data_IF_292156770600
#
_entry.id   IF_292156770600
#
_cell.length_a   1.000
_cell.length_b   1.000
_cell.length_c   1.000
_cell.angle_alpha   90.00
_cell.angle_beta   90.00
_cell.angle_gamma   90.00
#
_symmetry.space_group_name_H-M   'P 1'
#
loop_
_entity.id
_entity.type
_entity.pdbx_description
1 polymer ?
#
# COMPACT_ATOMS: atom_id res chain seq x y z
N UNK A 1 15.82 -3.88 14.93
CA UNK A 1 14.37 -4.46 15.00
C UNK A 1 14.18 -5.17 13.48
N UNK A 2 13.63 -6.72 13.70
CA UNK A 2 13.41 -6.77 12.08
C UNK A 2 11.99 -6.58 12.10
N UNK A 3 11.50 -5.81 11.53
CA UNK A 3 9.63 -5.72 11.48
C UNK A 3 9.10 -7.05 10.94
N UNK A 4 8.95 -7.85 11.88
CA UNK A 4 8.11 -9.01 11.34
C UNK A 4 7.00 -8.70 10.44
N UNK A 5 7.71 -9.38 8.80
CA UNK A 5 6.36 -9.71 7.89
C UNK A 5 5.24 -10.12 8.15
N UNK A 6 4.63 -11.29 8.89
CA UNK A 6 4.24 -11.48 8.82
C UNK A 6 2.39 -10.99 9.33
N UNK A 7 2.47 -9.30 9.25
CA UNK A 7 1.28 -9.11 9.65
C UNK A 7 0.67 -7.86 8.49
N UNK A 8 1.80 -7.53 7.38
CA UNK A 8 1.84 -6.44 6.70
C UNK A 8 0.26 -6.69 5.88
N UNK A 9 -0.31 -7.49 5.13
CA UNK A 9 -1.28 -7.99 4.40
C UNK A 9 -3.00 -7.78 4.98
N UNK A 10 -3.32 -7.99 6.12
CA UNK A 10 -4.06 -7.58 6.67
C UNK A 10 -4.29 -6.14 7.11
N UNK A 11 -3.50 -5.60 7.61
CA UNK A 11 -3.35 -4.30 7.54
C UNK A 11 -3.25 -3.26 6.36
N UNK A 12 -2.76 -3.60 5.10
CA UNK A 12 -2.79 -3.70 3.42
C UNK A 12 -4.37 -3.22 3.42
N UNK A 13 -5.20 -4.70 3.77
CA UNK A 13 -6.45 -5.18 3.39
C UNK A 13 -7.50 -4.42 3.89
N UNK A 14 -7.21 -4.31 5.09
CA UNK A 14 -8.39 -2.66 6.10
C UNK A 14 -8.32 -1.51 5.67
N UNK A 15 -7.46 -0.84 5.32
CA UNK A 15 -6.74 0.22 4.47
C UNK A 15 -7.36 0.52 3.71
N UNK A 16 -7.25 -0.66 2.51
CA UNK A 16 -7.85 -0.40 0.88
C UNK A 16 -9.47 -0.94 1.10
N UNK A 17 -10.16 -1.58 1.96
CA UNK A 17 -11.52 -1.59 1.82
C UNK A 17 -11.87 -0.20 2.06
N UNK A 18 -11.14 0.42 3.37
CA UNK A 18 -11.88 1.86 3.44
C UNK A 18 -12.21 2.66 2.30
N UNK A 19 -11.13 2.82 1.87
CA UNK A 19 -10.86 3.68 0.19
C UNK A 19 -11.47 3.34 -1.47
N UNK A 20 -11.83 1.83 -1.60
CA UNK A 20 -12.14 1.52 -2.91
C UNK A 20 -13.70 1.65 -3.03
N UNK A 21 -14.16 2.30 -2.40
CA UNK A 21 -15.42 2.91 -2.46
C UNK A 21 -15.45 3.99 -3.57
N UNK A 22 -13.77 4.49 -3.07
CA UNK A 22 -13.99 5.87 -3.71
C UNK A 22 -13.06 5.65 -5.00
N UNK A 23 -12.30 5.01 -5.43
CA UNK A 23 -11.68 4.29 -6.35
C UNK A 23 -13.16 4.21 -7.59
N UNK A 24 -13.62 3.35 -7.24
CA UNK A 24 -14.69 2.77 -7.93
C UNK A 24 -15.59 4.10 -8.28
N UNK A 25 -16.08 4.68 -7.28
CA UNK A 25 -17.29 5.56 -7.78
C UNK A 25 -16.52 7.07 -8.93
N UNK A 26 -15.14 7.70 -8.47
CA UNK A 26 -14.64 8.66 -9.09
C UNK A 26 -12.97 8.71 -9.19
N UNK A 27 -12.24 7.92 -10.10
CA UNK A 27 -10.96 7.68 -10.45
C UNK A 27 -10.11 8.83 -9.77
N UNK A 28 -9.74 8.64 -8.80
CA UNK A 28 -9.33 9.71 -8.06
C UNK A 28 -8.18 10.46 -8.79
N UNK A 29 -8.06 11.69 -9.35
CA UNK A 29 -6.64 12.09 -9.39
C UNK A 29 -5.28 11.89 -8.76
N UNK A 30 -5.43 11.76 -7.32
CA UNK A 30 -4.57 11.28 -6.83
C UNK A 30 -5.10 10.78 -5.43
N UNK A 31 -4.76 9.40 -4.64
CA UNK A 31 -5.28 8.81 -3.81
C UNK A 31 -4.50 8.35 -2.22
N UNK A 32 -3.95 8.28 -1.23
CA UNK A 32 -3.25 7.66 -0.36
C UNK A 32 -3.99 6.43 -0.20
N UNK A 33 -3.44 5.42 -0.37
CA UNK A 33 -3.74 4.09 -0.07
C UNK A 33 -3.63 3.46 1.10
N UNK A 34 -1.96 3.81 1.41
CA UNK A 34 -1.50 3.18 2.98
C UNK A 34 -0.98 4.28 3.82
N UNK A 35 -1.55 4.78 4.68
CA UNK A 35 -0.57 5.83 5.89
C UNK A 35 0.57 5.54 6.75
N UNK A 36 0.81 3.86 6.44
CA UNK A 36 2.29 4.00 7.24
C UNK A 36 1.94 3.52 8.74
N UNK A 37 2.49 4.45 9.37
CA UNK A 37 2.46 4.51 10.77
C UNK A 37 1.01 4.56 11.67
N UNK A 38 0.00 5.56 10.70
CA UNK A 38 -1.24 5.35 11.08
C UNK A 38 -1.83 4.47 11.32
N UNK A 39 -1.87 3.51 10.45
CA UNK A 39 -2.09 2.20 9.92
C UNK A 39 -1.34 0.78 9.89
N UNK A 40 -0.15 1.09 11.51
CA UNK A 40 0.45 0.16 12.23
C UNK A 40 1.59 -0.33 11.26
N UNK A 41 1.98 0.18 10.19
CA UNK A 41 3.43 -0.06 9.42
C UNK A 41 4.26 1.14 9.13
N UNK A 42 5.15 1.77 9.89
CA UNK A 42 5.33 2.90 9.72
C UNK A 42 6.55 3.62 8.63
N UNK A 43 6.99 2.06 8.19
CA UNK A 43 8.23 2.18 7.08
C UNK A 43 7.39 2.11 5.89
N UNK A 44 6.23 1.91 5.55
CA UNK A 44 5.60 1.87 3.89
C UNK A 44 4.70 2.82 4.36
N UNK A 45 4.68 3.88 2.63
CA UNK A 45 3.50 4.32 2.29
C UNK A 45 3.31 3.96 0.83
N UNK A 46 2.16 4.34 0.54
CA UNK A 46 1.75 3.63 -0.94
C UNK A 46 0.31 4.44 -1.31
N UNK A 47 0.59 5.28 -2.31
CA UNK A 47 0.27 6.40 -3.16
C UNK A 47 -0.49 6.01 -4.50
N UNK A 48 -1.84 6.37 -5.17
CA UNK A 48 -2.20 6.03 -6.20
C UNK A 48 -2.57 7.38 -7.38
N UNK A 49 -1.68 7.58 -7.80
CA UNK A 49 -2.01 8.73 -8.71
C UNK A 49 -2.43 7.90 -10.54
N UNK A 50 -3.76 8.78 -10.19
CA UNK A 50 -4.66 7.90 -11.14
C UNK A 50 -4.38 6.15 -11.24
N UNK A 51 -3.89 5.96 -12.40
CA UNK A 51 -3.34 4.50 -12.55
C UNK A 51 -1.90 3.83 -11.91
N UNK A 52 -1.29 4.87 -11.46
CA UNK A 52 0.25 4.72 -11.04
C UNK A 52 0.22 4.66 -9.66
N UNK A 53 0.79 3.54 -9.36
CA UNK A 53 1.19 2.71 -8.15
C UNK A 53 2.59 4.05 -7.46
N UNK A 54 2.91 4.76 -6.61
CA UNK A 54 3.91 5.05 -6.08
C UNK A 54 3.88 4.49 -4.02
N UNK A 55 5.53 3.37 -4.15
CA UNK A 55 5.73 3.22 -2.59
C UNK A 55 6.78 3.42 -2.31
N UNK A 56 6.75 3.89 -1.23
CA UNK A 56 7.55 4.76 -0.14
C UNK A 56 7.93 3.86 0.52
N UNK A 57 9.22 3.65 0.52
CA UNK A 57 9.69 2.70 1.35
C UNK A 57 11.04 3.27 2.78
N UNK A 58 10.55 3.70 3.85
CA UNK A 58 11.47 3.99 4.55
C UNK A 58 12.04 3.32 5.62
N UNK A 59 12.34 1.45 5.52
CA UNK A 59 12.93 1.06 5.81
C UNK A 59 14.35 1.08 6.00
N UNK A 60 15.14 0.99 6.83
CA UNK A 60 16.82 1.43 6.67
C UNK A 60 17.46 0.47 6.10
N UNK A 61 16.91 -0.68 6.00
CA UNK A 61 17.36 -1.86 3.97
C UNK A 61 16.13 -1.66 3.80
N UNK A 62 16.73 -1.42 2.17
CA UNK A 62 15.20 -1.42 0.90
C UNK A 62 15.01 -2.84 0.77
N UNK A 63 13.55 -3.23 1.25
CA UNK A 63 13.38 -4.31 1.03
C UNK A 63 12.26 -4.61 -0.43
N UNK A 64 13.35 -3.96 -1.63
CA UNK A 64 12.76 -3.38 -2.69
C UNK A 64 12.46 -4.55 -3.64
N UNK A 65 13.32 -5.60 -3.89
CA UNK A 65 13.44 -6.77 -4.63
C UNK A 65 12.76 -7.87 -4.04
N UNK A 66 12.24 -7.91 -2.45
CA UNK A 66 11.55 -9.19 -1.78
C UNK A 66 10.03 -8.99 -2.03
N UNK A 67 10.04 -7.72 -1.36
CA UNK A 67 8.66 -7.66 -1.20
C UNK A 67 7.23 -7.09 -2.10
N UNK A 68 8.30 -5.66 -2.83
CA UNK A 68 7.12 -4.81 -3.57
C UNK A 68 6.21 -5.46 -5.26
N UNK A 69 7.12 -6.25 -5.33
CA UNK A 69 6.42 -7.32 -6.68
C UNK A 69 5.41 -7.80 -6.43
N UNK A 70 5.36 -8.42 -4.99
CA UNK A 70 4.59 -8.71 -4.11
C UNK A 70 2.42 -8.30 -4.40
N UNK A 71 3.56 -6.89 -3.48
CA UNK A 71 2.54 -5.87 -2.95
C UNK A 71 1.87 -5.13 -4.41
N UNK A 72 2.81 -5.05 -5.25
CA UNK A 72 2.41 -4.44 -6.64
C UNK A 72 1.17 -5.44 -7.26
N UNK A 73 1.50 -6.87 -7.48
CA UNK A 73 1.02 -7.83 -8.34
C UNK A 73 -0.59 -7.88 -6.75
N UNK A 74 -0.79 -7.68 -5.45
CA UNK A 74 -1.92 -7.63 -4.85
C UNK A 74 -2.71 -6.69 -4.75
N UNK A 75 -2.12 -5.48 -5.06
CA UNK A 75 -2.99 -3.98 -5.14
C UNK A 75 -3.86 -3.85 -6.87
N UNK A 76 -2.67 -4.57 -7.66
CA UNK A 76 -3.55 -5.08 -9.43
C UNK A 76 -4.74 -5.70 -9.44
N UNK A 77 -4.40 -6.78 -8.34
CA UNK A 77 -5.75 -7.46 -8.29
C UNK A 77 -6.77 -6.74 -7.53
N UNK A 78 -6.61 -5.82 -7.30
CA UNK A 78 -7.62 -5.57 -6.07
C UNK A 78 -8.51 -3.74 -6.49
N UNK A 79 -7.59 -3.37 -7.32
CA UNK A 79 -7.61 -1.94 -7.64
C UNK A 79 -8.19 -1.89 -9.46
N UNK A 80 -9.58 -1.74 -9.68
CA UNK A 80 -10.02 -1.95 -10.75
C UNK A 80 -9.73 -1.15 -12.31
#
# INVERSE_FOLDING_TARGET
MIASHASLFPLLEGALAFRLPKIVERQPAALRLFNGFTEGHPELVVDLYADTLVIFDYAATPQAEEIWPGLVAWYHQRIP
#
